data_IF_318929573678
#
_entry.id   IF_318929573678
#
_cell.length_a   1.000
_cell.length_b   1.000
_cell.length_c   1.000
_cell.angle_alpha   90.00
_cell.angle_beta   90.00
_cell.angle_gamma   90.00
#
_symmetry.space_group_name_H-M   'P 1'
#
loop_
_entity.id
_entity.type
_entity.pdbx_description
1 polymer ?
#
# COMPACT_ATOMS: atom_id res chain seq x y z
N UNK A 1 -5.65 -10.73 -20.21
CA UNK A 1 -6.41 -9.26 -20.78
C UNK A 1 -5.71 -8.46 -19.87
N UNK A 2 -5.06 -7.71 -20.82
CA UNK A 2 -3.88 -6.11 -20.78
C UNK A 2 -5.02 -5.78 -19.97
N UNK A 3 -5.29 -4.61 -18.89
CA UNK A 3 -5.90 -3.78 -18.14
C UNK A 3 -5.51 -2.66 -19.43
N UNK A 4 -6.97 -1.98 -20.14
CA UNK A 4 -6.91 -0.53 -20.66
C UNK A 4 -7.13 0.58 -19.51
N UNK A 5 -6.47 1.17 -19.45
CA UNK A 5 -6.58 2.11 -18.61
C UNK A 5 -6.75 3.35 -18.86
N UNK A 6 -7.53 4.19 -19.04
CA UNK A 6 -7.53 5.72 -19.58
C UNK A 6 -6.57 6.73 -19.31
N UNK A 7 -6.09 7.68 -20.06
CA UNK A 7 -4.83 8.71 -19.27
C UNK A 7 -4.64 9.10 -18.42
N UNK A 8 -6.16 9.36 -17.87
CA UNK A 8 -6.56 9.77 -16.68
C UNK A 8 -6.25 8.93 -15.67
N UNK A 9 -6.94 7.57 -15.31
CA UNK A 9 -6.87 6.43 -15.18
C UNK A 9 -4.94 6.43 -15.56
N UNK A 10 -4.33 6.26 -15.99
CA UNK A 10 -3.18 6.01 -15.94
C UNK A 10 -2.52 7.17 -15.08
N UNK A 11 -2.69 8.26 -15.42
CA UNK A 11 -2.37 9.76 -14.66
C UNK A 11 -2.23 9.49 -13.06
N UNK A 12 -3.60 9.28 -12.60
CA UNK A 12 -4.02 8.84 -11.18
C UNK A 12 -3.19 7.59 -10.69
N UNK A 13 -3.01 6.67 -11.54
CA UNK A 13 -2.41 5.41 -11.32
C UNK A 13 -0.69 5.96 -10.59
N UNK A 14 -0.43 6.71 -11.21
CA UNK A 14 0.92 7.42 -11.07
C UNK A 14 1.11 8.69 -10.14
N UNK A 15 0.02 9.09 -9.53
CA UNK A 15 -0.20 9.79 -8.98
C UNK A 15 -0.53 9.31 -7.17
N UNK A 16 -1.06 8.36 -7.56
CA UNK A 16 -0.96 7.57 -6.20
C UNK A 16 0.02 6.09 -6.10
N UNK A 17 0.59 6.08 -7.20
CA UNK A 17 1.98 5.38 -6.91
C UNK A 17 3.29 6.13 -6.59
N UNK A 18 3.25 7.55 -6.65
CA UNK A 18 4.09 8.81 -6.25
C UNK A 18 3.42 9.35 -5.07
N UNK A 19 3.08 9.07 -4.58
CA UNK A 19 2.07 9.98 -3.87
C UNK A 19 1.42 11.54 -3.82
N UNK A 20 1.37 11.50 -4.94
CA UNK A 20 0.80 13.27 -5.36
C UNK A 20 -0.06 13.58 -5.12
N UNK A 21 -0.99 12.83 -4.31
CA UNK A 21 -2.60 13.80 -3.66
C UNK A 21 -2.49 13.48 -2.28
N UNK A 22 -1.31 13.05 -1.46
CA UNK A 22 -1.27 12.72 -0.25
C UNK A 22 -2.15 12.03 0.59
N UNK A 23 -2.82 10.64 -0.44
CA UNK A 23 -3.67 9.63 0.19
C UNK A 23 -2.83 8.43 -0.10
N UNK A 24 -2.57 7.92 1.30
CA UNK A 24 -1.77 6.63 1.03
C UNK A 24 -1.76 6.13 -0.54
N UNK A 25 -0.84 5.62 -1.34
CA UNK A 25 0.16 4.78 -0.43
C UNK A 25 1.25 5.83 -0.53
N UNK A 26 1.80 6.45 0.65
CA UNK A 26 2.56 6.53 1.60
C UNK A 26 3.86 7.41 0.78
N UNK A 27 4.64 8.34 1.52
CA UNK A 27 5.76 9.53 0.82
C UNK A 27 7.17 8.98 0.29
N UNK A 28 7.78 9.39 -1.11
CA UNK A 28 9.22 8.68 -1.32
C UNK A 28 10.05 9.41 -0.82
N UNK A 29 11.23 8.83 -0.48
CA UNK A 29 12.43 8.81 -0.12
C UNK A 29 13.92 8.45 -1.40
N UNK A 30 13.91 9.48 -1.83
CA UNK A 30 15.38 9.54 -3.16
C UNK A 30 16.45 9.59 -2.05
N UNK A 31 17.27 8.14 -2.69
CA UNK A 31 18.51 7.82 -2.28
C UNK A 31 19.44 7.72 -3.15
N UNK A 32 20.40 7.62 -3.00
CA UNK A 32 21.99 7.37 -3.56
C UNK A 32 22.11 6.00 -3.16
N UNK A 33 23.00 5.07 -3.78
CA UNK A 33 23.31 3.51 -3.82
C UNK A 33 24.79 3.56 -4.19
N UNK A 34 25.77 2.85 -4.06
CA UNK A 34 27.28 3.10 -3.82
C UNK A 34 27.53 0.97 -4.12
N UNK A 35 26.86 0.38 -3.87
CA UNK A 35 26.62 -1.05 -4.53
C UNK A 35 27.05 -1.18 -6.01
N UNK A 36 27.72 -2.19 -6.85
CA UNK A 36 27.84 -1.72 -8.24
C UNK A 36 27.23 -3.01 -8.59
N UNK A 37 25.58 -2.73 -8.37
CA UNK A 37 24.87 -3.03 -9.07
C UNK A 37 24.06 -2.71 -10.16
N UNK A 38 23.43 -3.22 -11.11
CA UNK A 38 22.59 -2.96 -12.04
C UNK A 38 21.37 -3.64 -12.26
N UNK A 39 20.59 -2.33 -12.41
CA UNK A 39 18.84 -2.50 -11.72
C UNK A 39 18.37 -3.51 -12.52
N UNK A 40 17.49 -4.47 -12.44
CA UNK A 40 16.95 -5.61 -13.42
C UNK A 40 15.23 -5.68 -11.86
N UNK A 41 14.45 -6.18 -12.35
CA UNK A 41 12.94 -5.93 -12.11
C UNK A 41 12.34 -6.83 -11.09
N UNK A 42 13.41 -7.76 -10.60
CA UNK A 42 13.15 -8.73 -9.50
C UNK A 42 13.96 -8.11 -8.45
N UNK A 43 14.73 -6.99 -8.74
CA UNK A 43 15.83 -6.58 -7.35
C UNK A 43 14.87 -6.25 -6.19
N UNK A 44 15.51 -6.50 -4.83
CA UNK A 44 15.33 -6.32 -3.58
C UNK A 44 16.05 -5.71 -2.81
N UNK A 45 16.16 -5.02 -1.92
CA UNK A 45 17.10 -4.17 -0.85
C UNK A 45 17.68 -5.38 0.03
N UNK A 46 19.15 -5.63 -0.26
CA UNK A 46 20.33 -6.28 0.56
C UNK A 46 21.47 -5.56 1.12
N UNK A 47 21.83 -6.20 2.20
CA UNK A 47 23.73 -5.81 2.29
C UNK A 47 24.38 -6.18 0.93
N UNK A 48 23.91 -6.80 0.15
CA UNK A 48 25.14 -6.43 -1.36
C UNK A 48 24.89 -5.38 -2.10
N UNK A 49 23.21 -5.16 -2.24
CA UNK A 49 22.56 -4.21 -3.40
C UNK A 49 21.95 -3.08 -2.82
N UNK A 50 21.86 -1.99 -3.37
CA UNK A 50 21.68 -0.81 -2.77
C UNK A 50 21.50 -0.21 -1.53
N UNK A 51 22.90 -0.06 -1.07
CA UNK A 51 23.28 0.15 0.36
C UNK A 51 23.88 1.69 -0.06
N UNK A 52 23.69 2.72 0.78
CA UNK A 52 23.56 3.76 0.68
C UNK A 52 25.26 4.36 0.74
N UNK A 53 25.35 5.66 0.63
CA UNK A 53 26.93 6.04 0.99
C UNK A 53 27.34 6.45 2.08
N UNK A 54 27.77 5.55 3.46
CA UNK A 54 27.42 5.50 4.79
C UNK A 54 29.13 5.97 4.77
N UNK A 55 29.91 5.65 3.99
CA UNK A 55 31.65 5.40 4.13
C UNK A 55 32.25 5.68 2.45
N UNK A 56 33.54 5.76 2.81
CA UNK A 56 33.89 5.54 1.72
C UNK A 56 34.81 3.99 1.10
N UNK A 57 34.08 3.11 1.74
CA UNK A 57 34.63 1.84 1.75
C UNK A 57 33.87 0.89 0.49
N UNK A 58 32.79 1.50 -0.11
CA UNK A 58 31.84 1.03 -1.36
C UNK A 58 31.48 -0.42 -0.50
N UNK A 59 31.19 -0.49 0.93
CA UNK A 59 30.60 -1.30 1.43
C UNK A 59 28.60 -1.14 2.27
N UNK A 60 28.28 -1.73 2.40
CA UNK A 60 27.03 -1.95 3.59
C UNK A 60 27.48 -1.01 4.80
N UNK A 61 27.12 0.08 4.89
CA UNK A 61 27.28 0.78 6.33
C UNK A 61 26.24 0.82 7.33
N UNK A 62 25.51 -0.10 7.40
CA UNK A 62 23.90 -0.13 8.01
C UNK A 62 24.44 -0.61 9.68
N UNK A 63 23.34 0.18 10.38
CA UNK A 63 23.67 0.25 11.88
C UNK A 63 24.55 1.28 12.38
N UNK A 64 24.83 2.09 11.51
CA UNK A 64 25.81 3.10 11.88
C UNK A 64 25.58 4.87 11.02
N UNK A 65 25.62 5.38 11.90
CA UNK A 65 25.22 7.06 11.23
C UNK A 65 26.31 7.12 9.92
N UNK A 66 26.01 8.00 9.07
CA UNK A 66 26.53 8.39 7.82
C UNK A 66 28.33 9.04 8.41
N UNK A 67 28.94 8.95 7.61
CA UNK A 67 30.38 9.80 8.11
C UNK A 67 30.79 10.70 7.06
N UNK A 68 30.04 10.42 5.54
CA UNK A 68 30.33 10.82 4.32
C UNK A 68 29.18 12.22 4.60
N UNK A 69 28.79 12.57 5.48
CA UNK A 69 27.70 13.54 5.39
C UNK A 69 25.72 13.53 4.57
N UNK A 70 26.12 12.22 4.00
CA UNK A 70 24.75 11.75 3.59
C UNK A 70 23.80 12.35 4.21
N UNK A 71 22.67 13.07 3.54
CA UNK A 71 21.50 13.50 4.13
C UNK A 71 20.66 12.85 4.85
N UNK A 72 20.54 12.79 6.10
CA UNK A 72 19.16 13.00 6.53
C UNK A 72 17.97 13.62 6.11
N UNK A 73 17.00 12.70 6.21
CA UNK A 73 15.63 13.22 6.32
C UNK A 73 15.57 14.63 6.73
N UNK A 74 14.98 15.48 5.91
CA UNK A 74 14.49 16.77 6.63
C UNK A 74 12.96 16.77 6.66
N UNK A 75 12.04 16.35 7.05
CA UNK A 75 10.59 16.40 7.66
C UNK A 75 9.99 17.77 7.17
N UNK A 76 9.75 17.72 6.18
CA UNK A 76 8.94 19.07 5.24
C UNK A 76 7.25 19.27 6.02
N UNK A 77 7.08 18.04 6.46
CA UNK A 77 5.57 17.75 6.79
C UNK A 77 5.96 18.11 8.79
N UNK A 78 4.39 18.38 8.88
CA UNK A 78 3.85 18.50 10.41
C UNK A 78 2.82 17.59 10.96
N UNK A 79 2.46 16.65 9.91
CA UNK A 79 1.39 15.35 10.44
C UNK A 79 1.92 14.94 11.50
N UNK A 80 1.30 14.04 12.45
CA UNK A 80 1.47 13.56 13.67
C UNK A 80 2.12 12.18 13.44
N UNK A 81 2.04 11.27 12.14
CA UNK A 81 2.14 9.67 11.92
C UNK A 81 3.23 9.91 10.73
N UNK A 82 4.06 11.32 10.36
CA UNK A 82 4.90 11.40 9.17
C UNK A 82 6.17 11.68 9.94
N UNK A 83 7.14 11.53 11.05
CA UNK A 83 8.52 11.37 11.04
C UNK A 83 9.50 10.60 10.52
N UNK A 84 9.85 10.86 9.89
CA UNK A 84 11.13 10.22 9.24
C UNK A 84 12.53 10.47 9.46
N UNK A 85 12.70 11.70 10.36
CA UNK A 85 14.47 12.00 10.86
C UNK A 85 15.75 10.89 11.06
N UNK A 86 15.14 9.80 11.61
CA UNK A 86 16.00 8.59 11.72
C UNK A 86 16.38 8.16 10.02
N UNK A 87 15.70 7.92 9.08
CA UNK A 87 15.85 7.89 7.83
C UNK A 87 17.11 9.32 7.32
N UNK A 88 17.96 8.51 6.42
CA UNK A 88 18.82 9.18 4.91
C UNK A 88 18.03 9.16 3.52
N UNK A 89 18.15 10.54 3.20
CA UNK A 89 18.36 10.39 1.99
C UNK A 89 17.41 11.93 1.86
N UNK A 90 16.26 12.23 0.41
CA UNK A 90 15.73 13.42 0.08
C UNK A 90 13.99 13.00 0.67
N UNK A 91 13.42 12.92 1.15
CA UNK A 91 11.94 12.94 1.12
C UNK A 91 11.42 14.43 -0.37
N UNK A 92 11.06 13.31 -0.94
CA UNK A 92 10.13 13.83 -2.26
C UNK A 92 9.11 14.39 -1.78
N UNK A 93 8.50 15.63 -2.02
CA UNK A 93 6.74 16.05 -1.79
C UNK A 93 6.11 15.43 -3.06
N UNK A 94 5.01 14.92 -2.70
CA UNK A 94 3.92 14.66 -4.15
C UNK A 94 3.64 15.23 -5.01
N UNK A 95 3.26 16.81 -4.25
CA UNK A 95 2.96 17.81 -5.69
C UNK A 95 3.86 18.43 -6.13
N UNK A 96 5.12 18.23 -6.19
CA UNK A 96 5.79 18.97 -6.86
C UNK A 96 6.50 17.60 -8.28
N UNK A 97 5.64 16.97 -8.34
CA UNK A 97 5.45 15.66 -9.63
C UNK A 97 4.64 16.39 -10.66
N UNK A 98 5.59 16.76 -11.67
CA UNK A 98 4.83 17.24 -12.86
C UNK A 98 4.49 15.86 -13.84
N UNK A 99 3.21 15.04 -14.05
CA UNK A 99 2.72 14.15 -14.67
C UNK A 99 1.55 14.46 -15.83
N UNK A 100 2.07 13.99 -16.94
CA UNK A 100 1.46 13.61 -18.13
C UNK A 100 1.83 13.11 -19.30
N UNK A 101 0.96 12.83 -19.94
CA UNK A 101 1.28 11.89 -21.34
C UNK A 101 1.15 12.35 -22.30
N UNK A 102 2.66 11.91 -22.96
CA UNK A 102 2.93 12.30 -24.60
C UNK A 102 2.85 11.24 -25.44
N UNK A 103 2.39 11.75 -26.44
CA UNK A 103 1.98 10.83 -27.50
C UNK A 103 3.36 10.46 -28.23
N UNK A 104 3.41 9.19 -28.72
CA UNK A 104 4.62 8.76 -29.42
C UNK A 104 3.92 8.23 -30.38
N UNK A 105 3.89 8.63 -31.63
CA UNK A 105 3.56 7.58 -33.13
C UNK A 105 4.38 6.55 -33.36
N UNK A 106 3.77 5.58 -33.19
CA UNK A 106 4.33 4.29 -33.65
C UNK A 106 3.62 3.54 -35.22
N UNK A 107 2.23 3.84 -35.65
CA UNK A 107 1.72 3.91 -36.96
C UNK A 107 1.89 4.84 -37.29
N UNK A 108 2.54 5.42 -38.28
CA UNK A 108 2.61 6.43 -38.92
C UNK A 108 2.66 6.03 -40.33
N UNK A 109 1.71 6.75 -41.44
CA UNK A 109 2.02 6.70 -42.36
C UNK A 109 0.09 6.00 -43.07
N UNK A 110 -0.73 6.05 -42.49
CA UNK A 110 -1.37 5.45 -42.54
C UNK A 110 -2.51 6.52 -42.82
N UNK A 111 -3.98 6.03 -43.75
CA UNK A 111 -4.92 6.67 -44.11
C UNK A 111 -6.17 5.83 -43.38
N UNK A 112 -7.10 6.26 -43.55
CA UNK A 112 -8.57 6.47 -43.20
C UNK A 112 -9.67 6.74 -43.13
N UNK A 113 -10.50 6.61 -43.58
CA UNK A 113 -12.19 6.48 -43.92
C UNK A 113 -12.90 6.94 -42.85
N UNK A 114 -13.96 7.96 -42.80
CA UNK A 114 -14.85 7.93 -41.82
C UNK A 114 -15.90 8.71 -41.88
N UNK A 115 -16.91 8.75 -41.21
CA UNK A 115 -18.17 9.64 -41.23
C UNK A 115 -18.43 10.81 -40.28
N UNK A 116 -18.17 12.37 -40.13
CA UNK A 116 -18.70 13.03 -39.34
C UNK A 116 -19.65 12.65 -38.35
N UNK A 117 -19.61 12.64 -37.17
CA UNK A 117 -20.59 12.26 -35.84
C UNK A 117 -20.82 11.02 -35.07
N UNK A 118 -19.59 9.82 -36.04
CA UNK A 118 -19.50 8.33 -35.83
C UNK A 118 -18.33 8.11 -35.06
N UNK A 119 -18.16 6.94 -34.65
CA UNK A 119 -17.15 6.84 -33.45
C UNK A 119 -16.18 5.68 -34.40
N UNK A 120 -16.61 5.54 -35.83
CA UNK A 120 -15.66 4.54 -36.64
C UNK A 120 -14.65 5.12 -37.72
N UNK A 121 -13.67 4.54 -37.55
CA UNK A 121 -12.87 4.82 -38.83
C UNK A 121 -12.53 3.05 -39.52
N UNK A 122 -12.20 3.44 -40.91
CA UNK A 122 -11.15 2.06 -41.85
C UNK A 122 -9.96 2.52 -42.00
N UNK A 123 -9.15 1.82 -41.82
CA UNK A 123 -7.74 2.32 -41.77
C UNK A 123 -7.26 1.48 -43.44
N UNK A 124 -6.17 1.65 -43.18
CA UNK A 124 -5.64 1.34 -45.07
C UNK A 124 -4.64 -0.11 -44.48
N UNK A 125 -4.13 0.18 -43.34
CA UNK A 125 -3.44 -0.81 -42.72
C UNK A 125 -3.39 -1.20 -41.07
N UNK A 126 -4.37 -1.94 -40.99
CA UNK A 126 -3.97 -2.50 -38.61
C UNK A 126 -2.76 -2.47 -38.78
N UNK A 127 -2.03 -3.24 -39.05
CA UNK A 127 -0.69 -2.84 -38.70
C UNK A 127 0.21 -2.82 -37.19
N UNK A 128 0.34 -3.31 -36.47
CA UNK A 128 0.83 -2.53 -35.20
C UNK A 128 0.00 -1.23 -34.52
N UNK A 129 -1.26 -1.61 -34.45
CA UNK A 129 -2.09 -0.67 -34.46
C UNK A 129 -2.64 -1.40 -33.36
N UNK A 130 -2.80 -1.52 -31.67
CA UNK A 130 -3.53 -1.68 -31.03
C UNK A 130 -4.52 -1.19 -30.10
N UNK A 131 -5.75 -1.48 -29.36
CA UNK A 131 -6.58 -0.92 -28.58
C UNK A 131 -5.47 -0.37 -27.29
N UNK A 132 -6.25 1.11 -27.15
CA UNK A 132 -5.64 2.05 -26.31
C UNK A 132 -4.35 3.03 -27.29
N UNK A 133 -4.41 2.96 -28.53
CA UNK A 133 -3.55 3.84 -29.16
C UNK A 133 -4.28 5.07 -28.87
N UNK A 134 -3.66 6.00 -29.30
CA UNK A 134 -4.26 7.28 -29.41
C UNK A 134 -4.46 7.54 -31.07
N UNK A 135 -5.17 8.21 -31.28
CA UNK A 135 -5.34 8.26 -32.99
C UNK A 135 -5.31 9.72 -33.45
N UNK A 136 -4.32 10.08 -33.84
CA UNK A 136 -4.22 11.16 -34.22
C UNK A 136 -4.46 12.01 -36.31
N UNK A 137 -5.33 12.81 -36.09
CA UNK A 137 -5.28 13.05 -37.92
C UNK A 137 -6.48 14.29 -38.02
N UNK A 138 -6.72 14.66 -39.23
CA UNK A 138 -7.35 16.00 -39.36
C UNK A 138 -9.30 15.19 -39.46
N UNK A 139 -9.94 15.77 -38.50
CA UNK A 139 -10.77 15.24 -38.48
C UNK A 139 -11.58 14.32 -37.13
N UNK A 140 -10.52 13.91 -36.32
CA UNK A 140 -10.57 13.31 -35.41
C UNK A 140 -10.24 14.21 -34.32
N UNK A 141 -10.76 14.62 -33.00
CA UNK A 141 -10.91 14.69 -31.68
C UNK A 141 -9.30 14.49 -30.47
N UNK A 142 -8.91 15.82 -30.16
CA UNK A 142 -7.61 15.57 -29.45
C UNK A 142 -7.90 14.86 -28.14
N UNK A 143 -6.93 13.96 -27.94
CA UNK A 143 -7.17 12.82 -26.74
C UNK A 143 -8.23 11.22 -27.41
N UNK A 144 -8.29 11.11 -28.77
CA UNK A 144 -9.08 10.24 -29.23
C UNK A 144 -8.19 9.09 -29.24
N UNK A 145 -8.44 7.88 -28.51
CA UNK A 145 -7.97 6.18 -28.74
C UNK A 145 -8.92 5.97 -29.14
N UNK A 146 -8.06 3.94 -29.69
CA UNK A 146 -8.55 2.90 -29.98
C UNK A 146 -9.50 2.37 -28.93
N UNK A 147 -10.62 2.10 -29.30
CA UNK A 147 -11.44 1.03 -28.31
C UNK A 147 -11.66 -0.37 -29.02
N UNK A 148 -12.16 -0.58 -30.03
CA UNK A 148 -11.92 -1.92 -30.23
C UNK A 148 -11.52 -1.81 -31.86
N UNK A 149 -10.89 -2.99 -32.43
CA UNK A 149 -10.80 -3.55 -33.78
C UNK A 149 -11.15 -4.50 -34.29
N UNK A 150 -11.61 -4.27 -35.20
CA UNK A 150 -12.57 -5.34 -35.80
C UNK A 150 -11.91 -5.57 -37.90
N UNK A 151 -10.92 -6.35 -37.84
CA UNK A 151 -10.04 -6.60 -38.91
C UNK A 151 -9.78 -4.79 -39.54
N UNK A 152 -10.25 -4.10 -40.20
CA UNK A 152 -9.51 -2.57 -40.59
C UNK A 152 -10.45 -1.65 -40.08
N UNK A 153 -11.14 -2.37 -39.33
CA UNK A 153 -12.47 -0.99 -38.97
C UNK A 153 -11.77 -0.87 -37.57
N UNK A 154 -12.25 0.06 -37.01
CA UNK A 154 -11.48 0.98 -35.54
C UNK A 154 -13.11 1.50 -35.05
N UNK A 155 -12.99 1.17 -34.12
CA UNK A 155 -14.03 2.06 -33.16
C UNK A 155 -13.56 2.99 -32.22
N UNK A 156 -13.22 4.38 -32.47
CA UNK A 156 -12.65 5.33 -31.45
C UNK A 156 -13.83 6.23 -29.49
N UNK A 157 -12.93 6.07 -29.17
CA UNK A 157 -13.35 7.18 -27.84
C UNK A 157 -14.31 8.25 -28.06
N UNK A 158 -14.16 8.79 -29.47
CA UNK A 158 -14.64 10.32 -29.51
C UNK A 158 -15.18 10.17 -30.79
N UNK A 159 -16.19 11.11 -31.31
CA UNK A 159 -17.11 11.28 -32.64
C UNK A 159 -16.04 11.62 -33.18
N UNK A 160 -15.84 11.70 -34.74
CA UNK A 160 -15.35 12.15 -35.94
C UNK A 160 -15.78 13.78 -35.60
N UNK A 161 -15.10 14.60 -36.05
CA UNK A 161 -15.56 16.03 -36.17
C UNK A 161 -15.88 16.33 -37.78
N UNK A 162 -14.83 15.30 -38.65
CA UNK A 162 -15.56 15.55 -40.34
C UNK A 162 -15.48 14.68 -40.43
N UNK A 163 -15.96 14.81 -41.78
CA UNK A 163 -15.87 13.21 -42.53
C UNK A 163 -14.50 13.25 -43.18
N UNK A 164 -13.86 11.55 -42.99
CA UNK A 164 -12.45 11.93 -43.90
C UNK A 164 -12.75 10.98 -44.84
N UNK A 165 -11.85 11.23 -45.51
CA UNK A 165 -11.90 10.37 -46.83
C UNK A 165 -10.18 10.14 -47.27
N UNK A 166 -9.79 8.77 -47.31
CA UNK A 166 -8.22 8.71 -47.52
C UNK A 166 -7.23 9.52 -46.80
N UNK A 167 -7.71 9.57 -45.44
CA UNK A 167 -7.27 10.96 -44.51
C UNK A 167 -5.95 10.47 -43.62
N UNK A 168 -4.75 10.93 -44.20
CA UNK A 168 -3.71 10.90 -43.19
C UNK A 168 -3.99 10.94 -41.52
N UNK A 169 -3.87 9.70 -40.90
CA UNK A 169 -3.76 9.31 -39.47
C UNK A 169 -2.36 9.06 -38.56
N UNK A 170 -2.30 8.63 -37.46
CA UNK A 170 -1.17 8.21 -36.83
C UNK A 170 -1.71 8.16 -35.46
N UNK A 171 -0.74 6.77 -35.05
CA UNK A 171 -1.30 5.66 -33.78
C UNK A 171 -0.02 6.25 -33.51
N UNK A 172 -0.30 6.34 -31.97
CA UNK A 172 0.93 6.53 -31.24
C UNK A 172 0.33 6.14 -29.60
N UNK A 173 1.18 5.22 -28.66
CA UNK A 173 0.87 4.86 -27.78
C UNK A 173 1.27 6.47 -27.10
N UNK A 174 0.31 6.93 -25.60
CA UNK A 174 0.17 7.52 -24.94
C UNK A 174 1.52 6.77 -23.98
N UNK A 175 2.64 8.13 -23.52
CA UNK A 175 3.43 7.30 -22.26
C UNK A 175 3.51 8.65 -21.32
N UNK A 176 2.84 7.80 -20.40
CA UNK A 176 2.48 8.28 -18.79
C UNK A 176 3.95 8.74 -18.22
N UNK A 177 4.26 10.20 -17.86
CA UNK A 177 5.81 10.40 -17.50
C UNK A 177 5.22 10.99 -16.10
N UNK A 178 5.69 10.75 -15.48
CA UNK A 178 6.15 11.93 -14.06
C UNK A 178 8.13 12.52 -14.05
N UNK A 179 8.08 13.91 -14.05
CA UNK A 179 8.72 14.57 -13.29
C UNK A 179 9.09 15.13 -12.19
N UNK A 180 10.61 14.77 -11.65
CA UNK A 180 10.79 15.62 -10.44
C UNK A 180 11.77 16.82 -10.31
N UNK A 181 11.48 17.94 -9.97
CA UNK A 181 12.90 19.14 -9.96
C UNK A 181 14.05 18.27 -9.20
N UNK A 182 14.98 18.74 -10.04
CA UNK A 182 16.66 18.06 -9.76
C UNK A 182 16.72 18.38 -8.30
N UNK A 183 17.00 17.31 -7.87
CA UNK A 183 17.50 17.35 -6.33
C UNK A 183 18.91 17.11 -6.02
N UNK A 184 19.63 17.90 -4.95
CA UNK A 184 20.95 17.69 -4.77
C UNK A 184 21.68 16.86 -3.74
N UNK A 185 22.44 16.54 -3.65
CA UNK A 185 23.04 15.63 -2.68
C UNK A 185 24.40 16.18 -2.50
N UNK A 186 24.61 16.93 -1.48
CA UNK A 186 26.30 17.54 -1.06
C UNK A 186 26.82 16.58 -0.04
N UNK A 187 28.01 16.08 -0.17
CA UNK A 187 28.91 15.53 0.85
C UNK A 187 29.90 15.97 1.22
N UNK A 188 30.38 16.04 2.60
CA UNK A 188 31.02 16.87 3.81
C UNK A 188 32.66 15.69 3.81
N UNK A 189 32.26 14.44 2.97
CA UNK A 189 33.52 13.85 3.14
C UNK A 189 33.63 12.41 2.10
N UNK A 190 34.80 12.16 1.70
CA UNK A 190 34.99 10.84 0.86
C UNK A 190 33.47 10.00 0.61
N UNK A 191 33.04 9.56 0.11
CA UNK A 191 32.10 8.73 0.17
C UNK A 191 32.21 7.44 -0.90
N UNK A 192 33.70 6.99 -1.46
CA UNK A 192 33.40 6.36 -2.74
C UNK A 192 32.94 6.54 -4.11
N UNK A 193 32.48 5.75 -4.79
CA UNK A 193 31.83 5.51 -5.93
C UNK A 193 31.07 5.41 -5.55
N UNK A 194 30.04 6.29 -6.25
CA UNK A 194 28.41 6.21 -6.56
C UNK A 194 27.80 5.99 -7.64
N UNK A 195 26.72 4.80 -7.57
CA UNK A 195 26.63 4.13 -8.87
C UNK A 195 25.55 4.23 -9.37
N UNK A 196 24.40 4.75 -8.66
CA UNK A 196 23.03 5.25 -8.80
C UNK A 196 22.35 5.63 -7.80
N UNK A 197 20.78 6.01 -8.26
CA UNK A 197 19.69 6.20 -7.40
C UNK A 197 18.83 5.42 -7.37
N UNK A 198 18.50 5.23 -6.37
CA UNK A 198 16.37 4.45 -5.75
C UNK A 198 15.59 5.03 -5.41
N UNK A 199 14.41 5.17 -5.34
CA UNK A 199 13.16 5.58 -4.64
C UNK A 199 12.90 4.15 -3.50
N UNK A 200 12.59 4.82 -2.30
CA UNK A 200 12.18 3.83 -1.02
C UNK A 200 11.11 4.74 -0.59
N UNK A 201 10.14 3.45 -0.35
CA UNK A 201 8.96 3.98 0.68
C UNK A 201 9.20 4.51 1.64
N UNK A 202 8.78 5.84 2.21
CA UNK A 202 9.29 6.40 3.47
C UNK A 202 8.56 5.31 4.65
N UNK A 203 9.59 5.03 5.85
CA UNK A 203 8.91 5.08 6.81
C UNK A 203 10.07 5.47 7.74
N UNK A 204 9.71 5.24 9.57
CA UNK A 204 10.06 5.57 10.28
C UNK A 204 11.37 4.45 10.90
N UNK A 205 11.63 3.79 10.23
CA UNK A 205 12.53 2.42 10.67
C UNK A 205 13.97 3.72 10.62
N UNK A 206 14.68 3.23 12.48
CA UNK A 206 16.00 3.80 12.57
C UNK A 206 17.09 3.14 11.80
N UNK A 207 18.31 3.86 11.86
CA UNK A 207 19.14 3.79 10.85
C UNK A 207 19.54 2.30 11.73
N UNK A 208 19.46 2.10 13.22
CA UNK A 208 20.11 0.99 14.02
C UNK A 208 19.83 -0.42 13.60
N UNK A 209 18.61 0.04 13.04
CA UNK A 209 17.80 -1.62 12.40
C UNK A 209 17.49 -1.46 11.01
N UNK A 210 17.69 -1.02 10.08
CA UNK A 210 17.45 -0.21 8.66
C UNK A 210 18.70 -1.25 7.81
N UNK A 211 18.79 -2.76 7.47
CA UNK A 211 19.61 -3.38 6.58
C UNK A 211 20.76 -3.82 7.75
N UNK A 212 20.55 -4.10 9.12
CA UNK A 212 21.46 -4.46 10.14
C UNK A 212 20.92 -5.92 9.88
N UNK A 213 22.09 -7.00 9.43
CA UNK A 213 22.27 -8.33 10.05
C UNK A 213 21.18 -9.01 11.21
N UNK A 214 20.13 -9.53 10.63
CA UNK A 214 19.74 -10.75 11.86
C UNK A 214 18.55 -9.25 13.04
N UNK A 215 18.49 -7.85 12.36
CA UNK A 215 17.74 -6.87 13.15
C UNK A 215 16.61 -6.95 13.72
N UNK A 216 16.01 -8.53 13.37
CA UNK A 216 14.51 -8.66 13.80
C UNK A 216 14.77 -10.08 14.12
N UNK A 217 13.67 -10.73 14.85
CA UNK A 217 13.25 -11.84 15.13
C UNK A 217 11.89 -12.58 15.31
N UNK A 218 11.13 -13.46 14.63
CA UNK A 218 10.34 -13.79 14.22
C UNK A 218 10.16 -15.15 15.07
N UNK A 219 8.53 -14.97 15.72
CA UNK A 219 7.80 -15.72 16.11
C UNK A 219 6.40 -15.92 16.10
N UNK A 220 6.01 -16.94 16.50
CA UNK A 220 4.76 -17.04 16.51
C UNK A 220 3.89 -16.18 17.31
N UNK A 221 2.55 -15.20 16.28
CA UNK A 221 1.89 -14.47 17.81
C UNK A 221 0.87 -15.20 18.57
N UNK A 222 0.22 -14.38 19.71
CA UNK A 222 -0.61 -14.95 20.06
C UNK A 222 -1.92 -15.43 19.25
N UNK A 223 -2.34 -16.47 19.55
CA UNK A 223 -3.46 -17.32 18.37
C UNK A 223 -4.66 -16.39 18.71
N UNK A 224 -5.24 -15.69 17.97
CA UNK A 224 -6.70 -15.09 17.40
C UNK A 224 -7.75 -16.09 17.56
N UNK A 225 -8.20 -15.80 18.75
CA UNK A 225 -9.73 -17.20 18.68
C UNK A 225 -11.27 -16.46 18.37
N UNK A 226 -11.81 -16.49 17.38
CA UNK A 226 -13.08 -16.37 17.24
C UNK A 226 -14.36 -16.79 17.36
N UNK A 227 -14.91 -16.70 17.89
CA UNK A 227 -16.05 -17.79 18.47
C UNK A 227 -17.48 -17.32 17.86
N UNK A 228 -18.33 -18.21 17.93
CA UNK A 228 -19.98 -17.77 17.68
C UNK A 228 -19.64 -18.21 15.86
N UNK A 229 -18.53 -18.22 15.23
CA UNK A 229 -18.41 -18.27 13.96
C UNK A 229 -19.67 -19.09 12.96
N UNK A 230 -19.80 -19.12 11.82
CA UNK A 230 -20.75 -19.62 11.04
C UNK A 230 -20.06 -19.83 9.69
N UNK A 231 -20.00 -21.29 9.56
CA UNK A 231 -19.99 -21.48 7.71
C UNK A 231 -20.57 -22.87 7.33
N UNK A 232 -20.66 -22.62 5.92
CA UNK A 232 -21.24 -24.10 5.20
C UNK A 232 -20.43 -24.65 4.48
N UNK A 233 -20.37 -25.85 4.63
CA UNK A 233 -19.92 -26.76 4.01
C UNK A 233 -20.00 -26.53 2.51
N UNK A 234 -18.39 -26.93 2.04
CA UNK A 234 -18.19 -26.57 0.52
C UNK A 234 -17.89 -24.57 0.13
N UNK A 235 -18.39 -23.96 1.20
CA UNK A 235 -18.30 -22.53 0.80
C UNK A 235 -16.77 -22.41 1.23
N UNK A 236 -16.19 -21.27 0.41
CA UNK A 236 -15.13 -20.59 0.68
C UNK A 236 -14.62 -19.11 1.76
N UNK A 237 -15.53 -19.38 3.10
CA UNK A 237 -15.89 -18.19 3.67
C UNK A 237 -16.82 -18.35 5.05
N UNK A 238 -16.63 -17.57 5.77
CA UNK A 238 -16.91 -17.40 7.38
C UNK A 238 -17.49 -16.38 7.90
N UNK A 239 -18.92 -16.20 8.60
CA UNK A 239 -18.86 -15.38 9.39
C UNK A 239 -18.41 -15.02 10.32
N UNK A 240 -17.97 -14.11 10.93
CA UNK A 240 -17.59 -14.24 12.42
C UNK A 240 -19.04 -13.30 13.26
N UNK A 241 -19.28 -13.51 14.19
CA UNK A 241 -20.07 -13.04 15.22
C UNK A 241 -20.18 -11.56 15.36
N UNK A 242 -21.14 -10.93 14.94
CA UNK A 242 -21.45 -9.59 15.41
C UNK A 242 -21.52 -9.10 16.79
N UNK A 243 -20.58 -8.38 17.37
CA UNK A 243 -20.49 -8.18 19.06
C UNK A 243 -21.10 -6.66 19.34
N UNK A 244 -21.83 -6.55 20.11
CA UNK A 244 -22.57 -5.07 20.67
C UNK A 244 -21.95 -5.17 21.82
N UNK A 245 -21.48 -3.91 21.99
CA UNK A 245 -21.76 -3.08 23.61
C UNK A 245 -23.07 -2.36 24.00
N UNK A 246 -23.66 -2.64 24.74
CA UNK A 246 -24.62 -2.22 25.10
C UNK A 246 -25.15 -1.39 26.38
N UNK A 247 -24.56 -0.16 26.40
CA UNK A 247 -24.47 0.38 28.09
C UNK A 247 -25.91 1.30 27.95
N UNK A 248 -26.30 1.98 29.04
CA UNK A 248 -27.26 3.08 29.26
C UNK A 248 -26.80 4.27 28.92
N UNK A 249 -27.41 4.69 28.13
CA UNK A 249 -26.94 6.79 27.93
C UNK A 249 -27.74 7.14 28.97
N UNK A 250 -26.65 7.86 30.05
CA UNK A 250 -27.28 8.98 31.38
C UNK A 250 -27.45 10.02 30.89
N UNK A 251 -26.96 10.60 29.92
CA UNK A 251 -27.22 11.94 29.25
C UNK A 251 -26.74 11.97 27.58
N UNK A 252 -27.34 13.28 27.24
CA UNK A 252 -26.92 13.58 25.71
C UNK A 252 -28.02 14.53 24.78
N UNK A 253 -27.50 15.98 25.01
CA UNK A 253 -28.11 16.93 24.65
C UNK A 253 -27.85 17.19 23.05
N UNK A 254 -29.39 17.25 22.56
CA UNK A 254 -29.67 17.96 21.15
C UNK A 254 -28.63 18.64 20.65
N UNK A 255 -28.18 18.46 19.38
CA UNK A 255 -26.49 19.00 18.85
C UNK A 255 -25.48 19.08 19.32
N UNK A 256 -25.39 18.99 20.21
CA UNK A 256 -23.94 18.05 20.63
C UNK A 256 -23.51 16.95 20.17
N UNK A 257 -22.11 17.08 20.54
CA UNK A 257 -21.31 15.76 19.56
C UNK A 257 -21.06 14.95 20.88
N UNK A 258 -21.61 14.46 21.82
CA UNK A 258 -21.26 13.79 23.40
C UNK A 258 -22.50 13.09 23.56
N UNK A 259 -22.50 11.82 24.48
CA UNK A 259 -23.16 11.20 25.05
C UNK A 259 -22.43 10.41 26.52
N UNK A 260 -23.10 10.32 27.63
CA UNK A 260 -23.07 10.00 28.65
C UNK A 260 -23.17 9.04 29.10
N UNK A 261 -22.72 7.58 29.31
CA UNK A 261 -22.94 5.93 29.43
C UNK A 261 -22.61 5.75 30.76
N UNK A 262 -23.72 4.88 31.16
CA UNK A 262 -23.36 3.91 32.29
C UNK A 262 -21.55 3.56 32.58
N UNK A 263 -21.51 2.79 31.73
CA UNK A 263 -20.09 1.98 31.42
C UNK A 263 -19.39 2.16 30.47
N UNK A 264 -18.55 2.70 29.66
CA UNK A 264 -17.69 2.99 28.54
C UNK A 264 -16.81 1.54 28.52
N UNK A 265 -17.15 -0.03 29.45
CA UNK A 265 -16.25 -0.75 29.60
C UNK A 265 -16.29 -1.51 27.77
N UNK A 266 -15.29 -1.59 27.35
CA UNK A 266 -15.09 -2.28 25.50
C UNK A 266 -16.01 -1.27 24.69
N UNK A 267 -15.63 -0.16 25.04
CA UNK A 267 -16.64 1.26 23.72
C UNK A 267 -15.16 1.52 23.25
N UNK A 268 -14.84 1.71 22.51
CA UNK A 268 -13.59 2.21 21.34
C UNK A 268 -13.50 3.14 20.35
N UNK A 269 -12.84 3.94 20.03
CA UNK A 269 -13.03 5.20 18.63
C UNK A 269 -13.30 4.38 17.55
N UNK A 270 -13.51 4.67 16.84
CA UNK A 270 -14.37 4.13 15.48
C UNK A 270 -15.73 2.85 15.45
N UNK A 271 -15.64 2.61 16.32
CA UNK A 271 -17.25 1.69 16.66
C UNK A 271 -18.32 2.43 15.95
N UNK A 272 -19.45 2.14 15.55
CA UNK A 272 -20.53 2.76 15.12
C UNK A 272 -21.62 2.47 16.35
N UNK A 273 -21.67 3.84 16.29
CA UNK A 273 -22.99 3.79 17.66
C UNK A 273 -24.39 4.11 17.06
N UNK A 274 -25.42 3.44 17.31
CA UNK A 274 -26.69 3.91 17.49
C UNK A 274 -27.34 3.70 18.87
N UNK A 275 -28.91 4.60 18.88
CA UNK A 275 -29.21 4.89 19.57
C UNK A 275 -29.75 5.96 19.22
N UNK A 276 -31.56 5.99 20.41
CA UNK A 276 -31.98 7.03 20.23
C UNK A 276 -31.34 8.47 20.49
N UNK A 277 -31.91 8.81 19.44
CA UNK A 277 -31.48 10.86 19.65
C UNK A 277 -29.83 11.22 18.97
N UNK A 278 -29.13 9.85 18.59
CA UNK A 278 -28.06 9.43 18.11
C UNK A 278 -28.29 9.32 16.20
N UNK A 279 -27.42 10.59 15.57
CA UNK A 279 -28.03 10.48 14.41
C UNK A 279 -27.15 8.90 13.19
N UNK A 280 -27.44 8.37 12.23
CA UNK A 280 -27.08 7.13 11.39
C UNK A 280 -26.07 7.62 11.02
N UNK A 281 -25.33 6.62 11.14
CA UNK A 281 -23.66 6.29 10.70
C UNK A 281 -22.81 7.16 11.60
N UNK A 282 -23.17 7.38 13.20
CA UNK A 282 -22.47 7.81 13.59
C UNK A 282 -21.28 7.05 14.85
N UNK A 283 -20.02 7.27 14.76
CA UNK A 283 -18.82 7.00 15.02
C UNK A 283 -18.46 7.44 16.62
N UNK A 284 -17.65 6.46 17.34
CA UNK A 284 -16.67 6.98 18.42
C UNK A 284 -15.77 7.78 18.14
N UNK A 285 -15.70 9.02 18.25
CA UNK A 285 -14.26 9.46 17.78
C UNK A 285 -13.03 10.10 19.15
N UNK A 286 -13.86 9.83 20.12
CA UNK A 286 -12.93 10.15 21.74
C UNK A 286 -13.59 9.16 22.64
N UNK A 287 -12.85 8.88 23.60
CA UNK A 287 -13.60 8.43 24.84
C UNK A 287 -12.90 9.19 26.04
N UNK A 288 -13.54 9.67 27.48
CA UNK A 288 -12.98 9.99 28.48
C UNK A 288 -13.76 10.00 29.63
N UNK A 289 -13.32 8.95 30.21
CA UNK A 289 -14.78 7.87 31.26
C UNK A 289 -15.15 7.80 30.92
N UNK A 290 -16.64 8.07 31.00
CA UNK A 290 -18.13 7.42 30.48
C UNK A 290 -18.63 8.42 29.53
N UNK A 291 -17.94 9.29 29.45
CA UNK A 291 -18.42 10.23 28.20
C UNK A 291 -17.78 10.09 26.91
N UNK A 292 -18.90 9.64 25.68
CA UNK A 292 -18.13 9.19 24.71
C UNK A 292 -18.54 10.86 23.71
N UNK A 293 -17.54 10.47 22.77
CA UNK A 293 -17.34 11.63 21.66
C UNK A 293 -17.88 11.08 20.31
N UNK A 294 -18.58 12.13 19.32
CA UNK A 294 -18.80 11.01 18.30
C UNK A 294 -18.89 12.33 17.22
N UNK A 295 -18.54 11.72 15.91
CA UNK A 295 -18.59 12.32 14.74
C UNK A 295 -19.81 13.17 14.03
N UNK A 296 -20.70 12.97 14.40
CA UNK A 296 -22.03 13.85 14.34
C UNK A 296 -22.62 13.99 15.62
N UNK A 297 -23.22 15.83 14.93
CA UNK A 297 -24.32 16.31 15.99
C UNK A 297 -25.46 15.23 16.74
N UNK A 298 -25.72 15.18 17.63
CA UNK A 298 -26.85 14.84 18.15
C UNK A 298 -28.41 15.07 17.71
N UNK A 299 -29.25 14.20 16.64
CA UNK A 299 -30.35 14.57 16.31
C UNK A 299 -31.68 15.14 17.50
N UNK A 300 -31.36 14.36 18.61
CA UNK A 300 -32.18 14.94 19.55
C UNK A 300 -31.64 14.37 21.18
N UNK A 301 -32.63 14.66 21.97
CA UNK A 301 -32.20 14.07 23.39
C UNK A 301 -31.65 12.52 23.28
N UNK A 302 -30.59 12.42 23.56
CA UNK A 302 -29.86 10.95 23.59
C UNK A 302 -30.17 10.17 24.67
N UNK A 303 -30.90 9.00 24.47
CA UNK A 303 -31.88 8.53 26.10
C UNK A 303 -31.46 6.81 25.56
N UNK A 304 -31.68 6.03 27.50
CA UNK A 304 -32.12 4.81 26.60
C UNK A 304 -30.63 3.56 26.54
N UNK A 305 -31.09 2.81 25.64
CA UNK A 305 -29.98 1.95 25.15
C UNK A 305 -28.89 2.44 24.15
N UNK A 306 -27.63 2.84 24.33
CA UNK A 306 -26.79 2.46 23.28
C UNK A 306 -26.37 1.77 22.78
N UNK A 307 -25.92 1.66 21.35
CA UNK A 307 -25.55 0.14 20.48
C UNK A 307 -24.14 0.08 20.02
N UNK A 308 -23.03 0.10 20.64
CA UNK A 308 -21.79 0.03 19.83
C UNK A 308 -21.36 -1.37 19.35
N UNK A 309 -21.12 -1.12 17.98
CA UNK A 309 -20.67 -2.33 17.05
C UNK A 309 -19.30 -2.54 17.18
N UNK A 310 -18.57 -3.18 17.68
CA UNK A 310 -17.32 -3.84 17.97
C UNK A 310 -16.92 -4.57 16.66
N UNK A 311 -15.90 -3.81 15.96
CA UNK A 311 -15.23 -4.32 14.94
C UNK A 311 -14.19 -5.44 14.85
N UNK A 312 -15.34 -6.47 14.91
CA UNK A 312 -14.78 -8.09 15.42
C UNK A 312 -13.55 -8.92 14.28
N UNK A 313 -13.86 -8.48 13.14
CA UNK A 313 -12.67 -8.52 12.38
C UNK A 313 -11.33 -7.61 12.46
N UNK A 314 -11.29 -6.67 13.50
CA UNK A 314 -9.99 -6.00 13.59
C UNK A 314 -8.61 -6.28 13.27
N UNK A 315 -8.37 -7.22 14.15
CA UNK A 315 -7.11 -7.97 13.86
C UNK A 315 -7.02 -8.84 13.13
N UNK A 316 -8.05 -9.18 12.32
CA UNK A 316 -7.65 -10.53 11.06
C UNK A 316 -7.06 -9.56 10.07
N UNK A 317 -6.53 -10.53 9.53
CA UNK A 317 -5.73 -10.14 7.97
C UNK A 317 -5.47 -10.88 7.41
N UNK A 318 -5.11 -10.82 5.60
CA UNK A 318 -4.80 -11.47 4.90
C UNK A 318 -3.42 -12.49 4.67
N UNK A 319 -3.41 -13.38 4.69
CA UNK A 319 -2.40 -14.65 5.07
C UNK A 319 -2.30 -15.39 6.18
N UNK A 320 -3.13 -14.61 7.58
CA UNK A 320 -2.97 -15.55 8.52
C UNK A 320 -3.78 -16.68 8.04
N UNK A 321 -3.15 -17.73 8.88
CA UNK A 321 -3.25 -19.67 8.61
C UNK A 321 -4.36 -19.51 9.59
N UNK A 322 -5.34 -20.41 9.32
CA UNK A 322 -6.12 -20.42 9.72
C UNK A 322 -6.67 -21.99 10.44
N UNK A 323 -6.99 -22.77 11.61
CA UNK A 323 -7.23 -24.13 11.97
C UNK A 323 -8.90 -24.03 13.19
N UNK A 324 -9.11 -25.47 13.34
CA UNK A 324 -9.82 -25.78 14.26
C UNK A 324 -9.50 -27.02 14.98
N UNK A 325 -9.60 -26.31 16.41
CA UNK A 325 -9.32 -27.85 17.65
C UNK A 325 -10.72 -28.74 17.70
N UNK A 326 -12.00 -28.44 17.68
CA UNK A 326 -12.86 -29.18 17.77
C UNK A 326 -13.39 -29.98 16.59
N UNK A 327 -13.94 -31.09 16.85
CA UNK A 327 -14.69 -32.06 16.05
C UNK A 327 -16.14 -32.10 15.96
N UNK A 328 -16.78 -31.98 14.93
CA UNK A 328 -16.06 -32.06 13.32
C UNK A 328 -15.15 -30.41 13.14
N UNK A 329 -13.98 -30.85 12.23
CA UNK A 329 -13.50 -29.81 12.17
C UNK A 329 -13.81 -29.40 10.60
N UNK A 330 -14.33 -28.15 10.39
CA UNK A 330 -14.61 -27.59 9.26
C UNK A 330 -13.55 -27.11 8.47
N UNK A 331 -12.61 -26.73 8.99
CA UNK A 331 -11.09 -26.08 8.22
C UNK A 331 -10.46 -26.58 7.99
N UNK A 332 -10.18 -27.00 6.13
CA UNK A 332 -9.05 -27.90 5.75
C UNK A 332 -7.74 -27.67 6.10
N UNK A 333 -6.54 -28.39 5.89
CA UNK A 333 -5.39 -27.68 6.18
C UNK A 333 -4.85 -27.04 5.28
N UNK A 334 -3.55 -26.38 5.76
CA UNK A 334 -3.07 -25.18 5.43
C UNK A 334 -3.77 -23.98 4.63
N UNK A 335 -5.27 -23.84 5.32
CA UNK A 335 -6.06 -22.60 4.53
C UNK A 335 -5.54 -21.46 5.48
N UNK A 336 -5.99 -20.53 4.32
CA UNK A 336 -5.71 -18.98 5.25
C UNK A 336 -6.20 -18.21 4.79
N UNK A 337 -6.32 -17.06 5.17
CA UNK A 337 -7.42 -15.59 4.74
C UNK A 337 -6.74 -14.65 3.36
N UNK A 338 -7.95 -14.88 2.77
CA UNK A 338 -7.50 -14.58 1.10
C UNK A 338 -8.32 -12.73 0.97
N UNK A 339 -9.13 -12.69 1.95
CA UNK A 339 -9.65 -11.23 2.06
C UNK A 339 -10.72 -11.36 3.17
N UNK A 340 -11.26 -10.03 3.53
CA UNK A 340 -12.35 -10.05 4.89
C UNK A 340 -13.11 -8.42 4.00
N UNK A 341 -14.53 -8.85 3.99
CA UNK A 341 -15.62 -8.23 4.26
C UNK A 341 -15.98 -7.54 5.83
N UNK A 342 -15.75 -6.09 5.88
CA UNK A 342 -15.83 -5.64 6.86
C UNK A 342 -17.03 -5.64 7.89
N UNK A 343 -17.92 -5.04 6.35
CA UNK A 343 -19.48 -5.17 6.53
C UNK A 343 -20.29 -6.51 6.52
N UNK A 344 -21.30 -6.51 8.01
CA UNK A 344 -22.37 -7.37 7.78
C UNK A 344 -23.27 -7.19 6.35
N UNK A 345 -23.47 -8.32 5.70
CA UNK A 345 -24.60 -8.28 4.90
C UNK A 345 -25.50 -8.65 5.64
N UNK A 346 -27.30 -8.05 5.04
CA UNK A 346 -28.00 -8.75 5.36
C UNK A 346 -28.56 -9.95 5.40
N UNK A 347 -29.07 -10.41 6.25
CA UNK A 347 -29.04 -12.46 6.68
C UNK A 347 -27.23 -12.40 7.22
N UNK A 348 -26.62 -12.24 7.31
CA UNK A 348 -25.79 -12.73 7.78
C UNK A 348 -25.19 -12.20 9.30
N UNK A 349 -24.74 -13.48 10.25
CA UNK A 349 -24.22 -12.65 12.00
C UNK A 349 -23.39 -11.82 11.80
N UNK A 350 -22.45 -11.44 10.94
CA UNK A 350 -21.11 -10.69 11.25
C UNK A 350 -20.31 -10.46 9.41
N UNK A 351 -18.80 -10.07 10.36
CA UNK A 351 -18.12 -9.62 8.57
C UNK A 351 -17.96 -10.96 8.57
N UNK A 352 -17.70 -11.22 6.84
CA UNK A 352 -16.89 -12.14 6.24
C UNK A 352 -15.61 -12.50 6.10
N UNK A 353 -15.13 -13.34 6.40
CA UNK A 353 -13.64 -13.72 5.90
C UNK A 353 -13.74 -14.80 4.52
N UNK A 354 -13.07 -14.37 4.01
CA UNK A 354 -12.49 -15.63 2.63
C UNK A 354 -11.37 -16.09 3.02
N UNK A 355 -11.21 -17.24 1.89
CA UNK A 355 -10.71 -18.31 2.82
C UNK A 355 -9.89 -19.10 0.99
N UNK A 356 -8.76 -19.16 1.39
CA UNK A 356 -8.09 -19.99 0.43
C UNK A 356 -8.81 -21.21 -0.37
N UNK A 357 -8.93 -22.41 0.69
CA UNK A 357 -9.86 -23.27 0.60
C UNK A 357 -11.08 -23.57 1.26
N UNK A 358 -11.93 -24.49 0.46
CA UNK A 358 -13.54 -24.88 1.24
C UNK A 358 -13.52 -25.30 2.40
N UNK A 359 -14.36 -24.92 2.76
CA UNK A 359 -15.05 -25.67 3.84
C UNK A 359 -15.11 -27.06 3.67
N UNK A 360 -14.30 -28.18 5.12
CA UNK A 360 -14.55 -29.40 4.35
C UNK A 360 -15.82 -30.18 5.63
N UNK A 361 -16.98 -29.35 6.40
CA UNK A 361 -18.09 -29.07 7.24
C UNK A 361 -18.37 -27.96 7.40
N UNK A 362 -19.86 -27.92 8.40
CA UNK A 362 -20.26 -26.95 8.72
C UNK A 362 -19.80 -26.71 9.84
N UNK A 363 -19.33 -24.95 10.11
CA UNK A 363 -19.55 -24.61 11.30
C UNK A 363 -19.91 -24.02 11.92
N UNK A 364 -20.67 -24.19 13.06
CA UNK A 364 -21.94 -23.73 13.69
C UNK A 364 -22.07 -24.19 15.38
N UNK A 365 -22.31 -23.17 16.34
CA UNK A 365 -22.59 -23.45 17.38
C UNK A 365 -23.10 -24.89 17.33
N UNK A 366 -24.30 -25.01 16.70
CA UNK A 366 -24.99 -26.60 17.06
C UNK A 366 -24.31 -27.56 16.68
N UNK A 367 -22.91 -27.84 16.07
CA UNK A 367 -22.04 -28.66 16.13
C UNK A 367 -20.87 -28.37 17.02
N UNK A 368 -20.58 -27.85 17.77
CA UNK A 368 -19.75 -27.42 19.18
C UNK A 368 -18.34 -27.27 18.21
N UNK A 369 -18.61 -26.35 16.85
CA UNK A 369 -17.00 -26.43 16.37
C UNK A 369 -17.08 -24.79 15.65
N UNK A 370 -17.37 -23.71 16.68
CA UNK A 370 -17.59 -22.47 16.09
C UNK A 370 -16.59 -21.43 16.47
N UNK A 371 -15.37 -22.27 17.06
CA UNK A 371 -14.46 -21.35 17.47
C UNK A 371 -13.43 -21.88 16.78
N UNK A 372 -12.81 -20.59 15.59
CA UNK A 372 -11.85 -20.93 14.69
C UNK A 372 -10.84 -19.80 15.37
N UNK A 373 -9.22 -20.26 15.12
CA UNK A 373 -8.68 -19.86 15.59
C UNK A 373 -7.88 -19.72 14.10
N UNK A 374 -6.74 -18.38 14.30
CA UNK A 374 -6.03 -17.05 13.24
C UNK A 374 -4.78 -17.32 13.73
N UNK A 375 -3.71 -18.17 13.17
CA UNK A 375 -2.30 -18.08 13.41
C UNK A 375 -1.67 -16.94 12.71
N UNK A 376 -0.24 -16.32 12.90
CA UNK A 376 0.21 -15.22 12.50
C UNK A 376 1.79 -15.48 13.17
N UNK A 377 2.87 -14.68 12.53
CA UNK A 377 4.09 -14.40 13.03
C UNK A 377 4.17 -12.73 13.83
N UNK A 378 4.75 -12.79 14.57
CA UNK A 378 5.65 -11.41 15.18
C UNK A 378 6.50 -11.22 15.14
N UNK A 379 7.32 -9.97 14.30
CA UNK A 379 8.64 -9.48 14.32
C UNK A 379 9.24 -8.31 15.74
N UNK A 380 9.78 -8.46 16.28
CA UNK A 380 10.59 -7.80 16.81
C UNK A 380 11.96 -7.44 16.43
N UNK A 381 12.31 -5.99 16.81
CA UNK A 381 13.21 -5.67 16.29
C UNK A 381 14.03 -5.27 17.65
N UNK A 382 15.24 -5.93 17.11
CA UNK A 382 16.07 -6.63 18.62
C UNK A 382 17.74 -7.08 17.72
N UNK A 383 18.47 -5.50 16.98
CA UNK A 383 19.57 -6.38 16.46
C UNK A 383 20.43 -6.59 17.63
N UNK A 384 21.20 -7.98 17.64
CA UNK A 384 22.61 -8.39 18.51
C UNK A 384 21.47 -9.08 19.98
N UNK A 385 20.10 -9.26 19.80
CA UNK A 385 18.83 -10.49 20.76
C UNK A 385 18.39 -9.50 21.47
N UNK A 386 18.38 -7.69 22.00
CA UNK A 386 17.92 -6.82 22.55
C UNK A 386 16.83 -6.29 21.73
N UNK A 387 15.49 -6.40 22.37
CA UNK A 387 14.34 -5.53 21.96
C UNK A 387 15.00 -3.89 21.66
N UNK A 388 14.71 -3.25 20.74
CA UNK A 388 14.82 -1.89 20.47
C UNK A 388 13.60 -1.54 19.39
N UNK A 389 13.37 0.05 20.15
CA UNK A 389 12.22 0.67 19.38
C UNK A 389 12.46 0.37 17.71
N UNK A 390 11.37 0.45 17.00
CA UNK A 390 11.26 -0.38 15.44
C UNK A 390 10.59 1.53 15.12
N UNK A 391 9.99 1.97 15.52
CA UNK A 391 9.16 3.51 15.11
C UNK A 391 8.51 3.19 14.12
N UNK A 392 8.64 2.27 13.37
CA UNK A 392 7.39 1.71 12.41
C UNK A 392 6.10 2.08 12.98
N UNK A 393 5.00 2.57 11.99
CA UNK A 393 3.47 2.93 11.64
C UNK A 393 2.42 1.75 11.49
N UNK A 394 1.24 1.50 11.63
CA UNK A 394 0.42 0.76 11.06
C UNK A 394 0.21 1.64 9.83
N UNK A 395 0.68 0.14 8.36
CA UNK A 395 0.72 0.72 7.21
C UNK A 395 2.00 1.20 6.96
N UNK A 396 2.96 1.17 7.31
CA UNK A 396 4.31 1.36 6.67
C UNK A 396 4.56 0.15 5.38
N UNK A 397 5.19 0.48 4.79
CA UNK A 397 6.03 -0.23 3.82
C UNK A 397 7.12 -1.09 3.96
N UNK A 398 7.41 -2.08 4.54
CA UNK A 398 9.07 -2.74 4.38
C UNK A 398 9.60 -3.68 3.95
N UNK A 399 10.71 -4.04 3.70
CA UNK A 399 10.77 -5.67 3.13
C UNK A 399 11.67 -6.29 3.78
N UNK A 400 11.21 -7.60 4.26
CA UNK A 400 11.33 -8.29 5.49
C UNK A 400 12.22 -9.41 4.64
N UNK A 401 13.96 -9.61 4.82
CA UNK A 401 14.40 -10.15 4.16
C UNK A 401 15.04 -11.35 5.31
N UNK A 402 15.08 -12.84 5.09
CA UNK A 402 15.40 -13.99 5.81
C UNK A 402 16.66 -13.68 6.06
N UNK A 403 16.94 -14.10 7.96
CA UNK A 403 17.72 -13.58 8.65
C UNK A 403 18.66 -14.76 8.60
N UNK A 404 19.99 -15.28 9.48
CA UNK A 404 20.80 -16.02 9.13
C UNK A 404 20.08 -17.38 9.71
N UNK A 405 18.99 -17.69 10.68
CA UNK A 405 18.39 -18.90 10.97
C UNK A 405 16.97 -19.15 10.76
N UNK A 406 16.31 -18.70 9.32
CA UNK A 406 15.27 -18.15 8.92
C UNK A 406 14.41 -19.39 8.52
N UNK A 407 13.14 -19.54 8.02
CA UNK A 407 12.65 -20.12 6.91
C UNK A 407 11.19 -19.10 6.75
N UNK A 408 11.64 -17.83 6.62
CA UNK A 408 10.23 -16.35 6.71
C UNK A 408 10.51 -16.59 4.46
N UNK A 409 9.13 -16.30 4.70
CA UNK A 409 9.24 -15.76 2.79
C UNK A 409 9.67 -13.76 2.94
N UNK A 410 10.98 -14.33 2.21
CA UNK A 410 11.13 -12.99 2.05
C UNK A 410 10.69 -12.19 0.95
N UNK A 411 10.26 -11.04 1.32
CA UNK A 411 8.75 -10.05 0.73
C UNK A 411 8.94 -8.81 0.87
N UNK A 412 7.70 -7.59 0.53
CA UNK A 412 7.54 -6.73 0.97
C UNK A 412 5.99 -6.85 1.25
N UNK A 413 6.20 -6.14 2.85
CA UNK A 413 4.99 -6.41 3.40
C UNK A 413 4.74 -5.08 4.25
N UNK A 414 2.96 -4.74 4.23
CA UNK A 414 2.70 -3.50 4.87
C UNK A 414 3.06 -4.05 6.36
N UNK A 415 3.17 -3.23 7.60
CA UNK A 415 2.59 -3.12 8.94
C UNK A 415 1.44 -3.10 8.95
N UNK A 416 1.18 -3.82 9.93
CA UNK A 416 -0.43 -4.30 10.22
C UNK A 416 -1.29 -3.56 11.34
N UNK A 417 -0.47 -4.11 12.45
CA UNK A 417 0.07 -3.61 14.07
C UNK A 417 0.98 -3.30 14.71
N UNK A 418 1.38 -2.04 15.69
CA UNK A 418 2.57 -2.34 16.56
C UNK A 418 1.84 -2.51 17.93
N UNK A 419 2.01 -3.51 18.25
CA UNK A 419 1.14 -3.93 19.73
C UNK A 419 2.69 -3.76 20.74
N UNK A 420 3.47 -2.99 20.56
CA UNK A 420 4.92 -2.38 21.39
C UNK A 420 5.89 -1.92 20.50
N UNK A 421 6.48 -0.78 21.33
CA UNK A 421 7.21 -0.24 20.20
C UNK A 421 8.56 -0.71 19.93
N UNK A 422 8.45 -2.16 20.16
CA UNK A 422 9.75 -3.17 19.85
C UNK A 422 9.18 -4.42 18.85
N UNK A 423 7.59 -4.64 18.55
CA UNK A 423 7.06 -5.80 17.56
C UNK A 423 6.01 -5.02 16.74
N UNK A 424 5.65 -5.87 16.07
CA UNK A 424 4.90 -5.46 15.19
C UNK A 424 4.44 -6.61 14.06
N UNK A 425 3.34 -6.40 13.91
CA UNK A 425 2.45 -7.78 12.49
C UNK A 425 2.71 -7.26 11.35
N UNK A 426 2.19 -7.89 9.91
CA UNK A 426 2.35 -7.90 8.70
C UNK A 426 0.65 -7.99 8.35
N UNK A 427 0.60 -7.27 7.12
CA UNK A 427 -0.37 -7.87 5.79
C UNK A 427 0.15 -7.75 4.77
N UNK A 428 0.36 -8.78 3.97
CA UNK A 428 0.21 -10.44 4.44
C UNK A 428 0.62 -10.41 5.46
N UNK A 429 -0.21 -11.27 6.76
CA UNK A 429 0.60 -12.02 7.52
C UNK A 429 1.57 -12.71 7.32
N UNK A 430 2.61 -12.25 8.27
CA UNK A 430 4.07 -12.78 7.98
C UNK A 430 4.18 -14.97 8.57
N UNK A 431 4.47 -15.29 7.80
CA UNK A 431 4.70 -16.73 8.72
C UNK A 431 5.91 -17.68 8.87
N UNK A 432 6.51 -18.09 9.62
CA UNK A 432 7.18 -19.02 9.86
C UNK A 432 8.18 -17.92 11.05
N UNK A 433 9.53 -18.44 11.24
CA UNK A 433 10.10 -17.79 12.89
C UNK A 433 11.51 -18.10 12.20
N UNK A 434 12.33 -17.49 13.46
CA UNK A 434 14.12 -17.48 12.90
C UNK A 434 13.99 -16.05 13.09
N UNK A 435 15.38 -15.09 12.46
CA UNK A 435 15.96 -13.95 12.29
C UNK A 435 15.43 -13.73 11.29
N UNK A 436 14.99 -12.35 11.30
CA UNK A 436 15.16 -11.32 9.60
C UNK A 436 15.84 -10.08 9.80
N UNK A 437 16.10 -9.69 8.84
CA UNK A 437 16.76 -8.62 8.41
C UNK A 437 15.86 -7.36 8.05
N UNK A 438 15.74 -5.95 8.40
CA UNK A 438 14.86 -5.57 7.86
C UNK A 438 15.09 -4.26 6.93
N UNK A 439 14.28 -4.06 6.09
CA UNK A 439 14.44 -2.90 5.18
C UNK A 439 13.38 -1.91 4.53
N UNK A 440 13.86 -0.91 4.03
CA UNK A 440 12.60 0.03 3.42
C UNK A 440 12.53 -0.11 2.27
N UNK A 441 11.67 -0.23 1.72
CA UNK A 441 10.70 -1.29 0.75
C UNK A 441 11.19 -0.40 -0.78
N UNK A 442 12.35 -0.98 -1.43
CA UNK A 442 12.74 -0.48 -2.81
C UNK A 442 11.39 -0.21 -3.73
N UNK A 443 11.26 0.68 -4.15
CA UNK A 443 10.22 0.96 -5.41
C UNK A 443 10.49 1.65 -6.93
N UNK A 444 12.10 1.46 -6.97
CA UNK A 444 12.47 1.55 -8.40
C UNK A 444 14.01 1.97 -7.85
N UNK A 445 14.82 2.15 -9.25
CA UNK A 445 15.85 1.79 -8.80
C UNK A 445 16.84 2.33 -10.36
N UNK A 446 17.84 3.17 -10.54
CA UNK A 446 18.43 3.14 -11.56
C UNK A 446 20.02 3.57 -11.47
N UNK A 447 20.77 3.09 -12.68
CA UNK A 447 22.10 3.67 -12.58
C UNK A 447 22.59 4.56 -13.43
N UNK A 448 23.46 5.27 -12.80
CA UNK A 448 23.92 6.17 -13.45
C UNK A 448 24.46 5.99 -15.04
N UNK A 449 23.84 6.40 -16.23
CA UNK A 449 24.68 5.92 -17.55
C UNK A 449 25.92 6.43 -17.84
N UNK A 450 26.52 7.48 -17.40
CA UNK A 450 27.43 7.97 -16.91
C UNK A 450 28.64 7.87 -15.75
N UNK A 451 27.98 7.03 -14.43
CA UNK A 451 28.61 7.16 -13.76
C UNK A 451 29.47 5.88 -13.67
N UNK A 452 30.23 5.32 -12.45
CA UNK A 452 30.21 5.72 -11.41
C UNK A 452 30.91 6.99 -11.09
N UNK A 453 30.23 7.87 -10.20
CA UNK A 453 30.48 9.08 -9.72
C UNK A 453 31.84 8.97 -8.41
N UNK A 454 33.15 9.48 -8.59
CA UNK A 454 33.91 9.44 -7.29
C UNK A 454 33.69 10.66 -6.49
N UNK A 455 33.04 10.36 -5.43
CA UNK A 455 33.28 11.50 -3.98
C UNK A 455 34.43 11.77 -3.50
N UNK A 456 35.11 11.92 -3.60
CA UNK A 456 36.50 12.45 -2.74
C UNK A 456 36.51 13.63 -1.79
N UNK A 457 36.18 15.11 -2.49
CA UNK A 457 36.40 15.83 -1.33
C UNK A 457 35.18 16.25 -0.67
N UNK A 458 34.93 17.08 0.34
CA UNK A 458 34.21 18.15 0.71
C UNK A 458 33.65 19.19 -0.23
N UNK A 459 32.40 19.43 -0.51
CA UNK A 459 31.66 20.09 -1.51
C UNK A 459 31.70 19.50 -2.78
N UNK A 460 31.66 17.82 -3.00
CA UNK A 460 31.50 17.37 -3.95
C UNK A 460 29.85 16.90 -4.11
N UNK A 461 29.24 17.19 -5.30
CA UNK A 461 27.71 17.03 -5.65
C UNK A 461 27.07 16.18 -6.29
N UNK A 462 26.09 15.22 -6.17
CA UNK A 462 25.41 14.62 -7.04
C UNK A 462 24.19 15.46 -7.28
N UNK A 463 23.80 15.78 -8.66
CA UNK A 463 22.58 15.96 -9.15
C UNK A 463 21.50 14.88 -9.91
N UNK A 464 20.06 14.88 -9.44
CA UNK A 464 20.01 13.89 -9.94
C UNK A 464 18.28 14.45 -10.13
N UNK A 465 17.80 14.48 -11.42
CA UNK A 465 16.46 14.69 -11.95
C UNK A 465 15.67 13.28 -12.22
N UNK A 466 14.57 13.37 -11.57
CA UNK A 466 14.02 11.57 -11.16
C UNK A 466 12.88 11.91 -12.84
N UNK A 467 12.58 10.46 -13.35
CA UNK A 467 11.59 10.35 -14.60
C UNK A 467 10.94 9.25 -14.44
N UNK A 468 9.70 8.76 -14.12
CA UNK A 468 9.26 7.57 -14.02
C UNK A 468 8.11 7.49 -14.69
N UNK A 469 8.18 6.70 -15.69
CA UNK A 469 7.21 6.36 -16.87
C UNK A 469 6.33 5.44 -16.53
N UNK A 470 5.44 5.12 -16.60
CA UNK A 470 4.42 3.75 -16.88
C UNK A 470 4.30 3.58 -18.31
N UNK A 471 4.86 2.10 -18.98
CA UNK A 471 4.51 1.30 -20.09
C UNK A 471 3.51 0.35 -20.18
#
# INVERSE_FOLDING_TARGET
MALLVTDQGEIDSLRTLLNATHKIPRNLVLKLYTSNTTPAESDVPSVANYYEPYDASNSAGYGVSPSTGYPEVINNRTEEDQDFTEQYGILLNGNRWDIGTTLNAIATGRTADGTSGTYSITVNDAADIKKGDYAEGAGIPTNTYVVDIQGLDLELSQQLTATMSTTAVSFGRGRTTASYPEQVFTFTSAAGSVYGYYLSRANNMPVTLQGVVDGGSVASGSQITKSGCKGVIGSNYVNLLDVNVTPTITSGVSGTYEIAVDSATNVAIGQRVTGTGIAAQTRVVGISGTAIYLDKALTGAASGTATFQVNVAENLTVGMAISQTATPNGIAANTTIVGIDLETKTGEIGPRVYLSELLVDNIQVSNGNDAILYDFSIVTSDPGGSAIDHNLNPGDVIYIAQGTSSSLPAAHYTVFETPTSSTFTTTPALSGTGDATLYSSIFFAERFTNGPYAIQNNGDQIKVTLNVSLD
#
